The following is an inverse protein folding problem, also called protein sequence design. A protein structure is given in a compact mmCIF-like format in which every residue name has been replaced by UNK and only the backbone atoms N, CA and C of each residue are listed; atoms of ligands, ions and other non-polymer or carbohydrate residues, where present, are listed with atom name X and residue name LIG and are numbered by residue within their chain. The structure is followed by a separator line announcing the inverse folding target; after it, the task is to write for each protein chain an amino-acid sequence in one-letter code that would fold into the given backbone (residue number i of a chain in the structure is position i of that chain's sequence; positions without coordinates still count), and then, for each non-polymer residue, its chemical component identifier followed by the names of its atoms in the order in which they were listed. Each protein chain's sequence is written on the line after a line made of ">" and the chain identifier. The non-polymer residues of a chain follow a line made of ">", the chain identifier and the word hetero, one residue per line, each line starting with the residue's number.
data_IF_672784770609
#
_entry.id   IF_672784770609
#
_cell.length_a   1.000
_cell.length_b   1.000
_cell.length_c   1.000
_cell.angle_alpha   90.00
_cell.angle_beta   90.00
_cell.angle_gamma   90.00
#
_symmetry.space_group_name_H-M   'P 1'
#
loop_
_entity.id
_entity.type
_entity.pdbx_description
1 polymer ?
#
# COMPACT_ATOMS: atom_id res chain seq x y z
N UNK A 1 -17.83 -7.02 -5.74
CA UNK A 1 -18.53 -7.36 -7.05
C UNK A 1 -18.26 -6.47 -8.16
N UNK A 2 -18.14 -5.36 -7.99
CA UNK A 2 -17.51 -4.36 -9.13
C UNK A 2 -16.52 -4.18 -9.99
N UNK A 3 -15.46 -5.01 -9.27
CA UNK A 3 -14.09 -5.55 -9.96
C UNK A 3 -13.84 -6.81 -10.36
N UNK A 4 -14.60 -7.60 -10.00
CA UNK A 4 -15.04 -9.24 -10.79
C UNK A 4 -15.58 -8.65 -11.90
N UNK A 5 -16.73 -7.96 -11.99
CA UNK A 5 -17.30 -7.68 -13.57
C UNK A 5 -16.08 -7.09 -14.30
N UNK A 6 -15.49 -6.05 -13.94
CA UNK A 6 -14.61 -5.59 -14.81
C UNK A 6 -13.28 -6.58 -15.36
N UNK A 7 -12.87 -7.29 -13.99
CA UNK A 7 -12.02 -8.22 -14.80
C UNK A 7 -12.51 -9.62 -15.37
N UNK A 8 -14.09 -9.85 -15.54
CA UNK A 8 -14.57 -10.85 -16.25
C UNK A 8 -14.98 -10.04 -17.59
N UNK A 9 -15.30 -8.75 -17.86
CA UNK A 9 -14.89 -8.11 -19.39
C UNK A 9 -13.80 -7.73 -19.70
N UNK A 10 -12.91 -7.78 -19.02
CA UNK A 10 -11.07 -7.47 -19.72
C UNK A 10 -10.73 -9.20 -20.18
N UNK A 11 -10.78 -9.93 -19.78
CA UNK A 11 -10.95 -11.24 -19.91
C UNK A 11 -11.47 -11.86 -21.31
N UNK A 12 -13.11 -11.42 -21.30
CA UNK A 12 -13.95 -11.62 -22.35
C UNK A 12 -12.91 -11.05 -23.60
N UNK A 13 -12.93 -9.74 -23.44
CA UNK A 13 -11.73 -8.87 -24.61
C UNK A 13 -10.85 -9.83 -25.02
N UNK A 14 -9.94 -10.02 -23.84
CA UNK A 14 -8.64 -10.28 -24.26
C UNK A 14 -8.89 -12.19 -25.31
N UNK A 15 -9.94 -12.77 -24.72
CA UNK A 15 -10.31 -14.19 -25.17
C UNK A 15 -10.33 -13.74 -26.81
N UNK A 16 -11.44 -12.63 -26.82
CA UNK A 16 -11.65 -12.76 -28.72
C UNK A 16 -10.70 -11.96 -29.00
N UNK A 17 -9.46 -11.57 -28.60
CA UNK A 17 -8.43 -10.81 -29.43
C UNK A 17 -8.06 -12.04 -29.81
N UNK A 18 -6.78 -12.65 -28.35
CA UNK A 18 -6.49 -13.97 -28.85
C UNK A 18 -7.30 -14.95 -30.60
N UNK A 19 -9.05 -15.11 -29.63
CA UNK A 19 -9.93 -15.94 -31.13
C UNK A 19 -8.91 -14.97 -32.55
N UNK A 20 -9.10 -14.16 -32.44
CA UNK A 20 -8.81 -13.19 -33.86
C UNK A 20 -7.17 -13.60 -34.33
N UNK A 21 -6.35 -13.38 -33.37
CA UNK A 21 -5.30 -13.71 -33.62
C UNK A 21 -4.97 -15.11 -34.41
N UNK A 22 -5.77 -15.87 -33.59
CA UNK A 22 -5.60 -17.50 -33.99
C UNK A 22 -6.31 -17.71 -35.28
N UNK A 23 -7.42 -17.21 -35.87
CA UNK A 23 -7.71 -16.82 -37.15
C UNK A 23 -6.97 -16.28 -37.71
N UNK A 24 -6.08 -15.33 -37.51
CA UNK A 24 -4.91 -14.98 -38.49
C UNK A 24 -4.13 -15.71 -38.98
N UNK A 25 -3.29 -16.67 -37.70
CA UNK A 25 -2.80 -17.57 -38.24
C UNK A 25 -3.07 -18.65 -38.37
N UNK A 26 -4.03 -18.88 -38.87
CA UNK A 26 -5.08 -20.08 -39.72
C UNK A 26 -4.82 -19.48 -41.06
N UNK A 27 -5.33 -18.36 -41.07
CA UNK A 27 -5.14 -17.59 -42.60
C UNK A 27 -3.65 -17.86 -42.79
N UNK A 28 -2.91 -17.11 -42.10
CA UNK A 28 -1.40 -17.30 -42.66
C UNK A 28 -0.82 -18.88 -43.36
N UNK A 29 -1.56 -19.69 -42.17
CA UNK A 29 -0.76 -21.19 -42.51
C UNK A 29 -1.51 -21.76 -43.50
N UNK A 30 -2.85 -21.21 -44.11
CA UNK A 30 -3.51 -21.60 -45.17
C UNK A 30 -3.06 -20.87 -46.63
N UNK A 31 -2.51 -19.72 -46.40
CA UNK A 31 -1.73 -18.74 -47.43
C UNK A 31 -0.90 -19.92 -47.83
N UNK A 32 0.20 -20.05 -46.65
CA UNK A 32 1.64 -20.91 -46.95
C UNK A 32 1.05 -22.27 -47.23
N UNK A 33 0.09 -22.95 -46.52
CA UNK A 33 -0.37 -24.51 -47.60
C UNK A 33 -1.09 -24.33 -48.84
N UNK A 34 -1.89 -23.01 -49.18
CA UNK A 34 -1.73 -22.63 -50.80
C UNK A 34 -1.10 -22.26 -51.65
N UNK A 35 0.10 -21.76 -51.14
CA UNK A 35 0.98 -21.11 -51.74
C UNK A 35 2.21 -22.73 -52.01
N UNK A 36 2.36 -23.93 -50.66
CA UNK A 36 3.01 -24.36 -50.98
C UNK A 36 2.33 -25.58 -52.24
N UNK A 37 0.69 -25.66 -51.95
CA UNK A 37 0.18 -26.38 -52.59
C UNK A 37 0.50 -25.83 -54.08
N UNK A 38 0.13 -24.94 -54.33
CA UNK A 38 0.38 -23.82 -55.83
C UNK A 38 2.20 -24.44 -56.25
N UNK A 39 2.98 -24.21 -55.86
CA UNK A 39 4.16 -25.32 -55.75
C UNK A 39 4.82 -26.18 -56.26
N UNK A 40 3.10 -27.37 -55.45
CA UNK A 40 3.30 -28.48 -55.01
C UNK A 40 2.50 -29.11 -56.15
N UNK A 41 1.34 -28.76 -56.62
CA UNK A 41 0.63 -28.98 -58.07
C UNK A 41 1.18 -28.83 -59.21
N UNK A 42 2.76 -28.84 -59.86
CA UNK A 42 3.62 -29.20 -60.64
C UNK A 42 4.16 -30.29 -60.48
N UNK A 43 3.88 -32.07 -60.27
CA UNK A 43 4.12 -32.84 -60.42
C UNK A 43 3.52 -33.97 -59.69
N UNK A 44 2.81 -34.75 -59.84
CA UNK A 44 3.83 -35.69 -60.76
C UNK A 44 2.27 -36.79 -61.43
N UNK A 45 2.26 -36.36 -62.16
CA UNK A 45 1.28 -37.90 -62.82
C UNK A 45 0.94 -37.49 -64.51
N UNK A 46 2.09 -37.43 -65.53
CA UNK A 46 1.61 -37.31 -67.01
C UNK A 46 2.60 -36.53 -67.54
N UNK A 47 3.27 -37.41 -68.75
CA UNK A 47 4.10 -37.38 -69.42
C UNK A 47 3.60 -36.72 -70.52
N UNK A 48 4.28 -35.16 -70.09
CA UNK A 48 3.98 -34.00 -70.59
C UNK A 48 5.37 -33.27 -70.61
N UNK A 49 6.06 -32.63 -71.48
CA UNK A 49 7.18 -32.47 -71.98
C UNK A 49 7.15 -31.06 -71.41
N UNK A 50 8.26 -31.18 -70.29
CA UNK A 50 8.76 -29.49 -69.65
C UNK A 50 9.09 -28.74 -70.81
N UNK A 51 7.89 -28.48 -71.03
CA UNK A 51 8.35 -26.71 -72.45
C UNK A 51 9.06 -26.31 -71.37
N UNK A 52 10.32 -25.84 -71.79
CA UNK A 52 11.37 -24.94 -71.27
C UNK A 52 10.20 -23.21 -71.71
N UNK A 53 9.68 -23.35 -70.19
CA UNK A 53 9.33 -21.80 -70.28
C UNK A 53 10.44 -20.70 -70.66
N UNK A 54 10.16 -20.42 -72.33
CA UNK A 54 10.89 -19.41 -72.40
C UNK A 54 10.19 -18.34 -72.20
N UNK A 55 10.55 -18.31 -70.73
CA UNK A 55 10.48 -17.12 -69.61
C UNK A 55 10.84 -15.59 -71.10
N UNK A 56 10.26 -15.21 -71.52
CA UNK A 56 10.27 -14.10 -72.03
C UNK A 56 11.33 -13.10 -71.61
N UNK A 57 12.50 -12.62 -71.85
CA UNK A 57 13.01 -11.68 -70.70
C UNK A 57 12.11 -10.17 -70.37
N UNK A 58 11.24 -9.90 -71.27
CA UNK A 58 10.37 -9.07 -70.96
C UNK A 58 9.43 -9.63 -69.57
N UNK A 59 8.72 -10.79 -69.67
CA UNK A 59 7.96 -11.00 -68.52
C UNK A 59 9.34 -11.43 -67.40
N UNK A 60 10.03 -12.15 -67.03
CA UNK A 60 10.93 -12.46 -66.02
C UNK A 60 11.45 -10.69 -65.77
N UNK A 61 11.53 -9.74 -66.33
CA UNK A 61 11.95 -8.25 -65.68
C UNK A 61 11.00 -7.64 -65.23
N UNK A 62 9.66 -7.82 -65.70
CA UNK A 62 8.29 -7.28 -65.20
C UNK A 62 8.20 -8.14 -63.93
N UNK A 63 8.23 -8.99 -63.05
CA UNK A 63 8.02 -10.06 -62.62
C UNK A 63 8.97 -9.75 -61.23
N UNK A 64 10.38 -9.65 -61.53
CA UNK A 64 11.57 -9.55 -61.29
C UNK A 64 11.26 -8.20 -60.51
N UNK A 65 11.20 -7.22 -61.23
CA UNK A 65 10.72 -5.83 -60.60
C UNK A 65 9.64 -5.32 -59.84
N UNK A 66 8.51 -6.41 -60.18
CA UNK A 66 7.60 -6.29 -59.18
C UNK A 66 7.74 -6.92 -58.13
N UNK A 67 8.54 -8.04 -58.09
CA UNK A 67 9.04 -8.71 -56.59
C UNK A 67 9.49 -7.76 -55.59
N UNK A 68 10.95 -7.17 -56.61
CA UNK A 68 11.30 -6.46 -55.88
C UNK A 68 11.35 -5.03 -55.39
N UNK A 69 10.14 -4.30 -55.46
CA UNK A 69 9.03 -3.04 -55.38
C UNK A 69 8.67 -3.81 -53.91
N UNK A 70 7.82 -5.18 -53.83
CA UNK A 70 7.22 -5.47 -53.10
C UNK A 70 8.22 -5.39 -51.81
N UNK A 71 8.96 -6.13 -52.33
CA UNK A 71 10.14 -6.14 -51.17
C UNK A 71 10.65 -5.38 -50.71
N UNK A 72 10.82 -4.16 -51.31
CA UNK A 72 10.88 -2.85 -51.09
C UNK A 72 10.00 -1.75 -50.00
N UNK A 73 8.38 -2.40 -50.33
CA UNK A 73 7.23 -1.40 -49.77
C UNK A 73 7.37 -2.47 -48.24
N UNK A 74 7.94 -4.01 -48.19
CA UNK A 74 7.90 -4.91 -47.01
C UNK A 74 8.82 -4.61 -46.31
N UNK A 75 9.87 -4.11 -46.32
CA UNK A 75 10.76 -3.51 -46.05
C UNK A 75 10.86 -2.36 -45.60
N UNK A 76 10.23 -1.32 -46.54
CA UNK A 76 10.11 -0.09 -45.03
C UNK A 76 8.68 -0.40 -44.29
N UNK A 77 7.66 -1.41 -44.60
CA UNK A 77 6.46 -1.53 -43.47
C UNK A 77 7.00 -1.97 -42.06
N UNK A 78 8.46 -2.95 -42.31
CA UNK A 78 9.00 -4.08 -41.28
C UNK A 78 9.76 -2.55 -40.38
N UNK A 79 10.20 -1.50 -41.53
CA UNK A 79 11.21 -0.11 -40.47
C UNK A 79 9.90 0.73 -39.78
N UNK A 80 8.79 0.38 -40.22
CA UNK A 80 7.54 1.77 -39.65
C UNK A 80 7.48 0.67 -38.30
N UNK A 81 7.01 -0.74 -38.39
CA UNK A 81 6.58 -1.88 -37.12
C UNK A 81 7.62 -1.49 -36.29
N UNK A 82 9.11 -1.81 -36.78
CA UNK A 82 9.51 -1.69 -35.24
C UNK A 82 9.84 -0.37 -34.62
N UNK A 83 9.78 1.26 -35.67
CA UNK A 83 9.59 2.12 -34.74
C UNK A 83 8.40 2.14 -33.89
N UNK A 84 7.40 1.69 -34.57
CA UNK A 84 5.78 1.40 -33.54
C UNK A 84 6.32 1.03 -32.44
N UNK A 85 6.89 0.14 -32.41
CA UNK A 85 7.18 -1.11 -31.25
C UNK A 85 8.19 -0.47 -30.61
N UNK A 86 8.93 0.38 -31.00
CA UNK A 86 10.58 0.74 -29.65
C UNK A 86 9.33 2.25 -29.04
N UNK A 87 8.54 3.20 -30.03
CA UNK A 87 7.94 3.88 -28.99
C UNK A 87 6.94 3.26 -28.09
N UNK A 88 6.32 2.05 -28.21
CA UNK A 88 5.43 1.75 -27.58
C UNK A 88 5.69 1.35 -26.28
N UNK A 89 7.49 0.56 -26.49
CA UNK A 89 8.19 0.00 -25.07
C UNK A 89 8.47 1.51 -24.35
N UNK A 90 8.97 2.73 -24.98
CA UNK A 90 9.23 3.88 -24.34
C UNK A 90 8.07 4.54 -23.90
N UNK A 91 6.84 4.48 -23.95
CA UNK A 91 5.67 4.78 -23.26
C UNK A 91 5.23 3.70 -22.36
N UNK A 92 5.60 2.24 -22.70
CA UNK A 92 5.31 1.92 -20.89
C UNK A 92 6.03 2.13 -20.28
N UNK A 93 7.62 1.90 -20.53
CA UNK A 93 8.76 2.33 -19.20
C UNK A 93 8.13 3.60 -18.91
N UNK A 94 7.82 4.77 -19.56
CA UNK A 94 7.61 5.90 -18.60
C UNK A 94 6.06 6.17 -18.06
N UNK A 95 5.12 5.37 -18.33
CA UNK A 95 3.73 4.89 -17.87
C UNK A 95 4.13 4.03 -16.34
N UNK A 96 4.80 3.09 -16.33
CA UNK A 96 5.17 2.48 -15.40
C UNK A 96 5.81 2.79 -14.30
N UNK A 97 6.85 4.25 -15.09
CA UNK A 97 7.64 4.81 -13.98
C UNK A 97 6.83 5.75 -13.31
N UNK A 98 5.94 6.35 -13.93
CA UNK A 98 4.77 7.02 -13.69
C UNK A 98 3.45 6.73 -12.31
N UNK A 99 3.55 5.08 -12.56
CA UNK A 99 2.68 4.51 -11.97
C UNK A 99 3.40 4.00 -10.30
N UNK A 100 4.75 3.77 -10.65
CA UNK A 100 5.58 3.10 -9.80
C UNK A 100 5.63 4.98 -8.69
N UNK A 101 6.06 5.61 -9.22
CA UNK A 101 5.99 7.49 -8.38
C UNK A 101 4.37 7.72 -7.50
N UNK A 102 3.41 7.32 -8.04
CA UNK A 102 2.30 7.47 -8.09
C UNK A 102 1.87 6.63 -6.65
N UNK A 103 1.89 5.21 -6.81
CA UNK A 103 2.18 4.09 -6.05
C UNK A 103 2.95 4.65 -4.43
N UNK A 104 4.29 4.69 -5.17
CA UNK A 104 5.04 5.12 -3.81
C UNK A 104 4.78 6.69 -3.30
N UNK A 105 4.36 7.72 -3.34
CA UNK A 105 3.38 8.54 -3.07
C UNK A 105 2.52 8.18 -2.15
N UNK A 106 1.39 7.13 -2.39
CA UNK A 106 0.06 7.15 -1.94
C UNK A 106 0.72 6.75 -0.93
N UNK A 107 1.69 5.33 -0.95
CA UNK A 107 1.67 4.96 0.16
C UNK A 107 2.68 5.41 1.22
N UNK A 108 3.16 6.45 1.33
CA UNK A 108 4.06 7.07 1.93
C UNK A 108 2.88 8.16 2.71
N UNK A 109 2.12 8.22 1.87
CA UNK A 109 0.34 9.35 2.46
C UNK A 109 -0.34 8.39 3.88
N UNK A 110 -0.01 7.07 3.38
CA UNK A 110 -1.08 5.97 3.80
C UNK A 110 -0.26 5.88 5.25
N UNK A 111 1.07 5.37 5.50
CA UNK A 111 2.02 5.83 6.40
C UNK A 111 2.02 6.70 6.86
N UNK A 112 2.10 7.95 6.90
CA UNK A 112 1.68 9.16 7.58
C UNK A 112 0.42 9.67 7.80
N UNK A 113 -0.57 8.77 7.54
CA UNK A 113 -2.28 8.87 8.44
C UNK A 113 -2.02 7.76 9.26
N UNK A 114 -1.39 6.25 8.64
CA UNK A 114 -1.62 5.53 9.82
C UNK A 114 -0.91 5.94 11.44
N UNK A 115 0.50 6.53 11.03
CA UNK A 115 1.41 7.07 11.91
C UNK A 115 0.39 8.13 12.79
N UNK A 116 0.05 8.86 12.66
CA UNK A 116 -0.99 9.92 13.63
C UNK A 116 -1.97 8.93 13.95
N UNK A 117 -2.71 8.04 13.30
CA UNK A 117 -3.67 7.32 13.83
C UNK A 117 -3.44 6.75 14.98
N UNK A 118 -2.05 6.09 14.86
CA UNK A 118 -1.05 5.40 15.98
C UNK A 118 -1.27 6.41 17.11
N UNK A 119 -1.03 7.66 16.96
CA UNK A 119 -0.36 8.60 17.96
C UNK A 119 -1.78 9.30 18.73
N UNK A 120 -3.09 9.16 17.90
CA UNK A 120 -4.28 9.27 18.41
C UNK A 120 -4.66 8.29 19.42
N UNK A 121 -4.42 6.73 19.23
CA UNK A 121 -4.86 5.32 19.79
C UNK A 121 -3.81 5.79 20.77
N UNK A 122 -2.51 5.66 20.63
CA UNK A 122 -1.73 5.78 22.44
C UNK A 122 -2.00 7.13 22.99
N UNK A 123 -2.55 8.16 22.81
CA UNK A 123 -2.94 9.06 23.60
C UNK A 123 -4.39 8.41 23.94
N UNK A 124 -5.60 8.13 23.51
CA UNK A 124 -6.41 7.42 24.24
C UNK A 124 -5.99 6.61 24.87
N UNK A 125 -5.21 5.44 24.78
CA UNK A 125 -4.85 4.02 25.63
C UNK A 125 -4.38 5.24 27.17
N UNK A 126 -3.15 6.25 27.11
CA UNK A 126 -2.63 6.98 28.27
C UNK A 126 -3.65 7.52 29.07
N UNK A 127 -4.64 8.45 28.37
CA UNK A 127 -5.81 8.76 28.93
C UNK A 127 -6.89 7.79 30.05
N UNK A 128 -7.27 6.46 29.04
CA UNK A 128 -7.66 5.40 29.59
C UNK A 128 -7.09 4.80 31.03
N UNK A 129 -5.89 5.04 30.93
CA UNK A 129 -5.04 4.42 31.85
C UNK A 129 -4.16 5.39 33.27
N UNK A 130 -4.78 6.44 32.82
CA UNK A 130 -4.63 7.11 33.86
C UNK A 130 -6.54 7.27 34.78
N UNK A 131 -7.57 7.36 33.78
CA UNK A 131 -8.83 7.32 34.12
C UNK A 131 -8.72 5.93 35.30
N UNK A 132 -8.26 4.90 34.52
CA UNK A 132 -8.57 3.78 35.29
C UNK A 132 -7.28 3.53 36.60
N UNK A 133 -6.43 4.60 36.99
CA UNK A 133 -5.55 4.67 38.06
C UNK A 133 -6.27 5.46 39.08
N UNK A 134 -6.82 5.96 38.71
CA UNK A 134 -8.02 7.26 39.32
C UNK A 134 -9.13 6.04 39.53
N UNK A 135 -9.41 5.53 39.41
CA UNK A 135 -10.71 4.33 40.01
C UNK A 135 -10.44 3.22 40.37
N UNK A 136 -9.57 2.95 40.30
CA UNK A 136 -8.72 2.17 41.42
C UNK A 136 -8.29 2.87 42.34
N UNK A 137 -8.07 4.05 42.42
CA UNK A 137 -7.55 5.29 43.59
C UNK A 137 -9.07 5.06 44.39
N UNK A 138 -9.96 5.29 43.75
CA UNK A 138 -11.23 5.44 44.50
C UNK A 138 -11.62 3.84 44.84
N UNK A 139 -11.48 2.86 43.90
CA UNK A 139 -12.11 1.71 44.82
C UNK A 139 -11.65 1.82 46.09
N UNK A 140 -10.29 1.38 46.38
CA UNK A 140 -9.25 1.61 47.57
C UNK A 140 -10.18 2.44 48.79
N UNK A 141 -10.20 3.83 48.11
CA UNK A 141 -10.97 4.71 49.31
C UNK A 141 -11.99 4.37 49.94
N UNK A 142 -12.78 3.55 48.84
CA UNK A 142 -14.01 2.73 49.30
C UNK A 142 -14.00 2.28 50.26
N UNK A 143 -13.01 1.39 49.79
CA UNK A 143 -13.06 0.07 50.35
C UNK A 143 -12.54 0.25 52.11
N UNK A 144 -11.56 1.45 51.96
CA UNK A 144 -11.37 1.78 53.43
C UNK A 144 -12.07 2.80 54.20
N UNK A 145 -13.16 3.07 53.51
CA UNK A 145 -14.24 4.05 54.14
C UNK A 145 -15.07 3.26 54.66
N UNK A 146 -15.56 2.37 54.07
CA UNK A 146 -16.26 0.78 54.46
C UNK A 146 -15.81 0.37 55.93
N UNK A 147 -14.61 -0.27 56.02
CA UNK A 147 -13.57 -0.33 56.66
C UNK A 147 -14.33 0.49 58.32
N UNK A 148 -13.59 1.69 58.23
CA UNK A 148 -13.51 2.80 59.00
C UNK A 148 -15.04 2.58 59.81
N UNK A 149 -15.93 2.59 58.70
CA UNK A 149 -17.39 2.61 59.19
C UNK A 149 -17.98 1.59 60.09
N UNK A 150 -17.39 0.28 59.62
CA UNK A 150 -18.00 -1.21 60.30
C UNK A 150 -16.93 -0.63 61.79
N UNK A 151 -15.67 -0.37 61.76
CA UNK A 151 -15.21 0.31 62.92
C UNK A 151 -15.55 0.90 63.88
N UNK A 152 -16.56 1.88 63.62
CA UNK A 152 -17.27 2.64 64.02
C UNK A 152 -18.32 2.56 64.20
N UNK A 153 -19.10 2.05 63.53
CA UNK A 153 -20.55 1.52 64.21
C UNK A 153 -20.40 0.70 65.25
N UNK A 154 -19.34 -0.53 64.94
CA UNK A 154 -18.70 -1.21 66.14
C UNK A 154 -18.77 -0.58 67.41
N UNK A 155 -18.16 0.67 67.41
CA UNK A 155 -17.62 1.22 68.65
C UNK A 155 -18.85 2.06 69.35
N UNK A 156 -19.87 2.38 68.56
CA UNK A 156 -21.20 3.45 68.85
C UNK A 156 -22.29 1.80 69.54
N UNK A 157 -22.34 0.85 68.51
CA UNK A 157 -22.88 -0.45 68.89
C UNK A 157 -22.78 -0.93 70.65
N UNK A 158 -20.86 -0.93 70.92
CA UNK A 158 -20.52 -1.16 72.24
C UNK A 158 -21.56 -0.48 73.26
N UNK A 159 -20.92 1.03 72.85
CA UNK A 159 -21.43 2.08 73.80
C UNK A 159 -23.21 2.19 73.84
N UNK A 160 -23.92 2.33 73.27
CA UNK A 160 -25.06 2.08 73.28
C UNK A 160 -25.33 0.47 73.74
N UNK A 161 -24.60 -0.50 74.14
CA UNK A 161 -25.27 -1.77 74.54
C UNK A 161 -24.90 -1.29 75.98
N UNK A 162 -24.00 -0.65 76.20
CA UNK A 162 -23.49 -0.75 77.49
C UNK A 162 -24.50 0.26 78.36
N UNK A 163 -24.94 1.40 77.75
CA UNK A 163 -25.58 2.69 77.93
C UNK A 163 -27.38 2.07 78.62
N UNK A 164 -27.67 1.03 77.43
CA UNK A 164 -28.97 0.62 76.96
C UNK A 164 -29.36 -0.78 78.68
N UNK A 165 -28.06 -1.44 78.88
CA UNK A 165 -28.20 -2.04 79.98
C UNK A 165 -28.26 -1.39 81.55
N UNK A 166 -28.49 -0.25 81.48
CA UNK A 166 -28.97 1.06 83.26
C UNK A 166 -29.83 0.14 83.61
N UNK A 167 -30.27 0.37 84.92
CA UNK A 167 -31.27 -0.06 85.83
C UNK A 167 -32.32 0.54 85.56
N UNK A 168 -33.52 0.12 85.73
CA UNK A 168 -34.91 0.79 84.92
C UNK A 168 -35.04 2.13 85.43
N UNK A 169 -34.86 2.44 87.23
CA UNK A 169 -34.86 3.60 87.19
C UNK A 169 -34.28 4.72 86.80
N UNK A 170 -33.32 4.35 86.25
CA UNK A 170 -32.60 5.67 85.21
C UNK A 170 -32.88 6.38 84.05
N UNK A 171 -33.85 5.04 83.69
CA UNK A 171 -34.35 5.05 82.23
C UNK A 171 -35.43 6.15 82.08
N UNK A 172 -34.68 7.39 82.06
CA UNK A 172 -35.42 8.83 81.55
C UNK A 172 -35.22 9.14 80.25
N UNK A 173 -35.96 10.00 79.18
CA UNK A 173 -35.64 10.13 77.85
C UNK A 173 -34.01 10.40 77.68
N UNK A 174 -33.25 9.68 77.39
CA UNK A 174 -32.27 9.58 77.26
C UNK A 174 -31.38 10.25 75.85
N UNK A 175 -31.72 11.51 75.86
CA UNK A 175 -31.12 12.24 74.47
C UNK A 175 -29.78 11.53 73.49
N UNK A 176 -29.00 11.51 74.22
CA UNK A 176 -27.45 10.40 74.00
C UNK A 176 -28.22 9.28 73.41
N UNK A 177 -28.88 8.37 74.18
CA UNK A 177 -29.04 7.17 73.86
C UNK A 177 -30.12 7.19 72.52
N UNK A 178 -31.08 7.92 72.15
CA UNK A 178 -31.46 8.48 70.69
C UNK A 178 -30.74 9.28 69.93
N UNK A 179 -29.61 9.48 69.98
CA UNK A 179 -28.75 10.15 68.99
C UNK A 179 -27.79 9.01 68.78
N UNK A 180 -27.56 8.38 69.56
CA UNK A 180 -26.56 6.96 69.29
C UNK A 180 -27.58 6.34 68.40
N UNK A 181 -28.84 5.95 68.42
CA UNK A 181 -29.85 5.21 67.62
C UNK A 181 -29.33 5.75 66.47
N UNK A 182 -29.77 7.02 66.58
CA UNK A 182 -29.87 7.53 65.20
C UNK A 182 -28.40 7.70 63.96
N UNK A 183 -27.65 7.91 64.43
CA UNK A 183 -26.28 7.75 64.31
C UNK A 183 -25.91 6.53 63.62
N UNK A 184 -26.31 5.29 64.56
CA UNK A 184 -26.35 4.05 64.06
C UNK A 184 -26.91 3.85 62.84
N UNK A 185 -28.18 4.04 62.65
CA UNK A 185 -29.03 4.40 61.65
C UNK A 185 -28.47 5.14 60.40
N UNK A 186 -27.99 5.93 60.58
CA UNK A 186 -27.22 6.97 59.53
C UNK A 186 -26.34 6.54 59.25
N UNK A 187 -25.18 6.01 59.92
CA UNK A 187 -24.10 5.32 59.56
C UNK A 187 -24.39 3.79 59.07
N UNK A 188 -25.18 3.31 59.42
CA UNK A 188 -25.80 1.91 58.18
C UNK A 188 -26.07 1.96 56.99
N UNK A 189 -27.02 2.86 57.03
CA UNK A 189 -27.34 3.90 55.47
C UNK A 189 -26.82 3.99 54.58
N UNK A 190 -24.86 4.72 54.90
CA UNK A 190 -24.14 4.89 54.74
C UNK A 190 -23.02 4.35 53.89
N UNK A 191 -23.11 2.82 55.11
CA UNK A 191 -22.22 1.24 54.40
C UNK A 191 -22.75 0.73 53.63
N UNK A 192 -24.66 0.72 53.86
CA UNK A 192 -25.05 -0.10 52.62
C UNK A 192 -25.27 0.54 51.23
N UNK A 193 -25.38 2.19 51.08
CA UNK A 193 -24.77 2.81 50.11
C UNK A 193 -23.65 2.26 49.47
N UNK A 194 -22.51 2.69 50.38
CA UNK A 194 -21.04 2.22 49.68
C UNK A 194 -21.18 0.99 49.00
N UNK A 195 -21.31 -0.31 50.11
CA UNK A 195 -21.52 -1.60 49.61
C UNK A 195 -22.50 -2.10 48.31
N UNK A 196 -23.39 -0.63 48.11
CA UNK A 196 -23.88 -0.85 46.94
C UNK A 196 -23.25 0.27 45.54
N UNK A 197 -22.19 0.42 45.53
CA UNK A 197 -21.76 1.55 44.98
C UNK A 197 -20.18 0.98 44.43
N UNK A 198 -19.88 0.24 45.34
CA UNK A 198 -18.81 -0.68 44.89
C UNK A 198 -18.82 -1.58 44.01
N UNK A 199 -19.75 -2.14 43.62
CA UNK A 199 -19.78 -3.30 42.52
C UNK A 199 -19.73 -2.48 41.60
N UNK A 200 -20.58 -1.22 41.37
CA UNK A 200 -20.30 -0.58 39.82
C UNK A 200 -19.46 -0.10 40.10
N UNK A 201 -18.59 0.43 40.88
CA UNK A 201 -16.93 0.73 40.46
C UNK A 201 -16.24 -0.40 39.94
N UNK A 202 -16.53 -1.58 40.29
CA UNK A 202 -15.72 -2.82 40.45
C UNK A 202 -15.88 -2.84 39.02
N UNK A 203 -17.32 -2.75 38.36
CA UNK A 203 -17.90 -3.31 36.83
C UNK A 203 -16.93 -2.39 35.87
N UNK A 204 -17.02 -0.89 36.46
CA UNK A 204 -16.06 0.24 35.59
C UNK A 204 -14.70 -0.11 35.04
N UNK A 205 -13.86 -0.34 36.11
CA UNK A 205 -12.36 -0.69 35.83
C UNK A 205 -12.22 -1.89 35.53
N UNK A 206 -13.75 -2.96 35.40
CA UNK A 206 -13.03 -4.14 34.48
C UNK A 206 -13.59 -3.52 33.07
N UNK A 207 -14.91 -2.73 33.15
CA UNK A 207 -14.64 -2.52 31.31
C UNK A 207 -13.59 -1.35 31.33
N UNK A 208 -12.93 -0.62 31.66
CA UNK A 208 -11.84 0.56 31.13
C UNK A 208 -10.70 -0.60 30.92
N UNK A 209 -10.19 -1.52 32.05
CA UNK A 209 -9.14 -2.75 31.42
C UNK A 209 -9.11 -3.43 30.29
N UNK A 210 -10.81 -4.07 29.95
CA UNK A 210 -11.05 -4.46 28.69
C UNK A 210 -11.03 -3.34 27.49
N UNK A 211 -10.93 -2.39 27.79
CA UNK A 211 -11.27 -0.91 26.49
C UNK A 211 -9.35 -0.96 26.64
N UNK A 212 -8.72 -0.85 27.94
CA UNK A 212 -7.60 -0.59 27.60
C UNK A 212 -6.86 -1.75 26.77
N UNK A 213 -6.84 -2.82 26.97
CA UNK A 213 -6.76 -4.03 26.15
C UNK A 213 -6.56 -4.24 24.74
N UNK A 214 -8.08 -3.42 24.54
CA UNK A 214 -8.25 -3.46 22.92
C UNK A 214 -7.37 -1.97 22.47
N UNK A 215 -7.41 -1.05 23.09
CA UNK A 215 -6.05 -0.33 22.24
C UNK A 215 -5.00 -0.22 22.43
N UNK A 216 -4.37 -1.04 23.33
CA UNK A 216 -3.44 -2.16 23.06
C UNK A 216 -2.71 -2.70 21.99
N UNK A 217 -3.77 -3.63 21.72
CA UNK A 217 -3.56 -4.41 20.55
C UNK A 217 -4.42 -3.57 19.41
N UNK A 218 -4.87 -2.58 19.24
CA UNK A 218 -4.82 -1.71 17.90
C UNK A 218 -4.08 -1.08 17.50
N UNK A 219 -2.93 -0.18 18.75
CA UNK A 219 -1.63 0.10 18.62
C UNK A 219 -0.62 -0.53 17.92
N UNK A 220 -0.51 -1.63 18.72
CA UNK A 220 0.28 -2.71 18.33
C UNK A 220 0.02 -3.22 16.22
N UNK A 221 -1.21 -3.39 16.28
CA UNK A 221 -1.93 -3.82 14.84
C UNK A 221 -1.43 -2.31 13.70
N UNK A 222 -1.68 -1.29 14.45
CA UNK A 222 -1.39 -0.38 13.72
C UNK A 222 0.38 0.03 13.71
N UNK A 223 1.20 -0.41 14.40
CA UNK A 223 2.87 -0.44 14.73
C UNK A 223 2.86 -1.75 13.10
N UNK A 224 2.59 -2.96 13.63
CA UNK A 224 2.78 -4.12 12.26
C UNK A 224 2.29 -3.59 11.13
N UNK A 225 1.59 -2.48 11.23
CA UNK A 225 0.81 -2.00 9.35
C UNK A 225 1.73 -1.30 9.03
N UNK A 226 2.59 -0.09 9.72
CA UNK A 226 3.46 1.11 9.64
C UNK A 226 4.67 0.22 8.66
N UNK A 227 4.71 -0.74 9.67
CA UNK A 227 5.94 -1.74 9.56
C UNK A 227 5.74 -2.41 8.00
N UNK A 228 5.21 -2.92 8.01
CA UNK A 228 4.72 -4.01 6.43
C UNK A 228 4.71 -2.87 5.13
N UNK A 229 4.11 -1.86 5.79
CA UNK A 229 3.85 -0.74 4.29
C UNK A 229 5.26 0.09 4.45
N UNK A 230 6.17 0.13 5.11
CA UNK A 230 7.61 0.83 5.31
C UNK A 230 8.78 0.04 4.24
N UNK A 231 8.41 -1.89 4.51
CA UNK A 231 8.97 -2.46 4.45
C UNK A 231 8.75 -2.63 2.67
N UNK A 232 7.12 -2.68 2.45
CA UNK A 232 6.86 -2.96 1.04
C UNK A 232 7.59 -1.59 0.14
N UNK A 233 7.83 -0.44 0.89
CA UNK A 233 8.37 0.85 0.33
C UNK A 233 10.21 0.46 -0.11
N UNK A 234 10.43 -0.43 0.90
CA UNK A 234 12.00 -0.54 0.59
C UNK A 234 12.04 -1.81 -0.58
N UNK A 235 11.32 -2.43 -0.91
CA UNK A 235 11.55 -3.22 -1.65
C UNK A 235 11.24 -3.34 -3.25
N UNK A 236 10.68 -2.27 -3.58
CA UNK A 236 10.11 -1.69 -4.50
C UNK A 236 11.39 -0.37 -4.67
N UNK A 237 12.00 -0.33 -4.14
CA UNK A 237 13.61 0.74 -3.98
C UNK A 237 14.83 -0.61 -5.06
N UNK A 238 14.16 -2.08 -4.98
CA UNK A 238 15.53 -2.89 -5.37
C UNK A 238 15.41 -3.70 -6.14
N UNK A 239 15.01 -2.95 -7.54
CA UNK A 239 15.56 -4.24 -8.44
C UNK A 239 15.37 -2.96 -9.65
N UNK A 240 16.80 -2.51 -10.66
CA UNK A 240 17.57 -2.73 -11.74
C UNK A 240 17.26 -3.06 -12.73
N UNK A 241 16.54 -2.90 -13.53
CA UNK A 241 16.27 -2.95 -14.58
C UNK A 241 17.11 -2.03 -15.17
N UNK A 242 18.41 -1.78 -15.14
CA UNK A 242 19.08 -1.01 -16.18
C UNK A 242 19.63 -1.31 -17.32
N UNK A 243 18.57 -2.64 -17.88
CA UNK A 243 19.55 -2.93 -18.98
C UNK A 243 17.42 -3.46 -19.50
N UNK A 244 17.58 -2.28 -20.58
CA UNK A 244 16.75 -3.11 -21.83
C UNK A 244 16.95 -4.37 -22.47
N UNK A 245 15.82 -5.32 -22.38
CA UNK A 245 15.90 -6.34 -22.87
C UNK A 245 16.77 -6.24 -24.44
N UNK A 246 18.46 -6.79 -24.80
CA UNK A 246 18.70 -6.07 -25.89
C UNK A 246 18.12 -6.86 -26.80
N UNK A 247 17.83 -6.35 -27.68
CA UNK A 247 17.17 -7.08 -28.71
C UNK A 247 17.92 -8.21 -29.89
N UNK A 248 18.86 -8.86 -28.78
CA UNK A 248 19.32 -9.57 -29.67
C UNK A 248 18.98 -11.23 -29.17
N UNK A 249 18.13 -11.16 -29.93
CA UNK A 249 17.79 -12.65 -29.86
C UNK A 249 16.75 -12.96 -31.01
N UNK A 250 17.46 -12.63 -31.90
CA UNK A 250 16.60 -12.87 -33.45
C UNK A 250 17.71 -12.39 -34.10
N UNK A 251 18.91 -13.00 -34.01
CA UNK A 251 19.40 -13.11 -35.50
C UNK A 251 20.40 -14.02 -35.70
N UNK A 252 19.57 -14.99 -36.73
CA UNK A 252 20.08 -16.42 -37.49
C UNK A 252 21.17 -16.14 -38.00
N UNK A 253 22.60 -16.39 -37.56
CA UNK A 253 23.46 -16.55 -38.26
C UNK A 253 23.32 -17.17 -39.01
N UNK A 254 22.98 -16.48 -40.58
CA UNK A 254 23.65 -16.66 -41.79
C UNK A 254 24.86 -16.02 -42.18
N UNK A 255 25.97 -16.66 -41.68
CA UNK A 255 27.39 -16.57 -41.90
C UNK A 255 27.59 -16.16 -43.51
N UNK A 256 28.21 -14.66 -44.06
CA UNK A 256 28.32 -14.93 -45.33
C UNK A 256 29.37 -13.24 -44.83
N UNK A 257 30.40 -13.93 -45.14
CA UNK A 257 31.69 -12.93 -44.94
C UNK A 257 31.51 -11.16 -45.52
N UNK A 258 31.94 -10.43 -45.21
CA UNK A 258 32.46 -8.79 -45.82
C UNK A 258 33.30 -8.41 -44.46
N UNK A 259 34.43 -7.57 -44.71
CA UNK A 259 34.83 -6.72 -43.86
C UNK A 259 34.67 -5.58 -43.44
N UNK A 260 34.33 -5.02 -42.30
CA UNK A 260 34.10 -3.77 -42.03
C UNK A 260 34.90 -2.66 -42.57
N UNK A 261 34.21 -1.62 -43.30
CA UNK A 261 34.52 -0.12 -43.50
C UNK A 261 34.39 0.53 -42.09
N UNK A 262 35.20 1.28 -41.57
CA UNK A 262 35.29 2.39 -40.92
C UNK A 262 34.50 3.74 -41.05
N UNK A 263 32.99 3.54 -40.71
CA UNK A 263 32.57 5.16 -40.58
C UNK A 263 31.12 4.89 -39.76
N UNK A 264 31.60 4.76 -38.65
CA UNK A 264 30.68 5.37 -37.43
C UNK A 264 30.64 6.18 -35.93
N UNK A 265 31.08 7.77 -36.58
CA UNK A 265 31.59 8.33 -35.47
C UNK A 265 31.18 9.83 -35.64
N UNK A 266 29.72 9.67 -35.27
CA UNK A 266 29.09 11.46 -34.89
C UNK A 266 27.60 11.23 -34.25
N UNK A 267 27.06 10.25 -33.72
CA UNK A 267 25.79 10.77 -32.98
C UNK A 267 26.25 10.44 -31.17
N UNK A 268 26.70 10.10 -30.76
CA UNK A 268 27.47 9.90 -29.12
C UNK A 268 27.58 10.95 -28.42
N UNK A 269 27.97 11.93 -29.35
CA UNK A 269 28.39 13.04 -28.54
C UNK A 269 27.23 14.58 -28.05
N UNK A 270 25.74 14.24 -28.17
CA UNK A 270 25.02 15.60 -27.85
C UNK A 270 24.47 15.08 -26.79
N UNK A 271 24.24 13.90 -26.47
CA UNK A 271 23.45 13.45 -25.55
C UNK A 271 24.13 13.82 -23.67
N UNK A 272 25.46 13.56 -24.08
CA UNK A 272 26.20 13.62 -23.13
C UNK A 272 26.33 14.67 -22.33
N UNK A 273 26.17 15.92 -23.17
CA UNK A 273 26.60 17.30 -22.74
C UNK A 273 24.50 17.87 -22.01
N UNK A 274 23.79 17.71 -22.83
CA UNK A 274 22.71 17.51 -22.07
C UNK A 274 22.67 17.46 -21.26
N UNK A 275 22.36 15.93 -20.44
CA UNK A 275 22.73 15.51 -19.40
C UNK A 275 23.69 16.12 -18.46
N UNK A 276 25.05 16.49 -18.59
CA UNK A 276 25.80 16.96 -17.96
C UNK A 276 25.50 18.46 -17.37
N UNK A 277 24.70 19.16 -18.25
CA UNK A 277 24.66 20.09 -18.02
C UNK A 277 22.80 20.06 -17.11
N UNK A 278 22.14 19.31 -17.29
CA UNK A 278 21.30 19.06 -16.25
C UNK A 278 21.47 18.82 -14.94
N UNK A 279 22.17 17.99 -14.44
CA UNK A 279 22.59 18.09 -13.58
C UNK A 279 23.68 18.77 -12.74
N UNK A 280 24.08 19.95 -13.28
CA UNK A 280 24.92 21.25 -13.05
C UNK A 280 23.59 22.13 -12.38
N UNK A 281 22.53 22.33 -13.38
CA UNK A 281 21.04 22.88 -13.17
C UNK A 281 20.39 22.22 -11.75
N UNK A 282 20.66 21.14 -11.72
CA UNK A 282 19.91 20.46 -10.21
C UNK A 282 20.48 20.62 -8.92
N UNK A 283 22.23 20.64 -9.03
CA UNK A 283 23.17 21.17 -8.01
C UNK A 283 22.76 22.52 -7.96
N UNK A 284 22.87 23.41 -8.63
CA UNK A 284 22.28 24.64 -8.53
C UNK A 284 20.97 25.32 -7.91
N UNK A 285 19.93 24.24 -8.05
CA UNK A 285 19.11 24.72 -7.78
C UNK A 285 19.16 23.64 -5.91
N UNK A 286 19.95 23.30 -6.00
CA UNK A 286 19.38 22.56 -4.36
C UNK A 286 20.68 23.49 -3.40
N UNK A 287 21.38 24.51 -4.49
CA UNK A 287 22.39 25.09 -3.25
C UNK A 287 21.10 26.56 -2.77
N UNK A 288 20.05 26.69 -4.02
CA UNK A 288 19.51 28.00 -3.65
C UNK A 288 18.41 27.41 -2.75
N UNK A 289 18.07 26.55 -2.62
CA UNK A 289 16.80 26.09 -1.38
C UNK A 289 17.55 25.84 -0.64
N UNK A 290 18.59 25.50 -0.38
CA UNK A 290 19.76 25.90 1.13
C UNK A 290 19.55 26.42 1.67
N UNK A 291 20.37 27.67 0.59
CA UNK A 291 20.28 29.34 1.23
C UNK A 291 18.69 29.92 1.21
N UNK A 292 17.85 29.73 0.75
CA UNK A 292 16.49 29.88 1.26
C UNK A 292 15.74 29.26 2.13
N UNK A 293 16.34 28.23 2.27
CA UNK A 293 15.94 27.74 4.51
C UNK A 293 16.54 28.15 4.88
N UNK A 294 17.94 28.92 4.90
CA UNK A 294 18.87 29.12 5.84
C UNK A 294 18.57 30.96 6.44
N UNK A 295 17.89 31.68 5.24
CA UNK A 295 16.91 32.69 4.93
C UNK A 295 16.07 32.68 5.95
N UNK A 296 15.43 31.76 6.15
CA UNK A 296 13.75 31.63 6.24
C UNK A 296 13.77 30.99 8.02
N UNK A 297 15.09 30.69 8.56
CA UNK A 297 15.77 30.15 9.86
C UNK A 297 16.05 31.44 10.62
N UNK A 298 16.75 32.33 9.74
CA UNK A 298 17.07 33.57 10.28
C UNK A 298 15.98 34.60 10.72
N UNK A 299 15.37 34.49 9.52
CA UNK A 299 13.49 35.39 9.76
C UNK A 299 12.90 34.71 10.60
N UNK A 300 12.56 33.33 10.95
CA UNK A 300 11.60 32.87 11.86
C UNK A 300 12.03 33.02 13.63
N UNK A 301 13.88 33.08 13.37
CA UNK A 301 14.69 33.31 14.88
C UNK A 301 14.53 34.87 15.05
N UNK A 302 14.62 35.94 13.94
CA UNK A 302 13.99 36.98 14.33
C UNK A 302 13.00 37.64 14.55
N UNK A 303 12.12 37.04 14.24
CA UNK A 303 10.32 37.64 14.84
C UNK A 303 10.20 36.71 16.26
N UNK A 304 11.05 35.48 16.72
CA UNK A 304 10.59 34.99 17.91
C UNK A 304 11.56 36.06 18.70
N UNK A 305 12.45 36.81 18.66
CA UNK A 305 13.16 37.49 19.67
C UNK A 305 12.76 38.99 19.76
#
# INVERSE_FOLDING_TARGET
>A
MARLRDSKRELETDLRNKQAALEVDKRVLRDEAEDAANFGKSGSTGVGKMKSLTIYPAIWTNSTQSIVKNALARQGEAAKLRMAIDNVCQETVLQERSHRQHHQLAAMDKISKTKKLQNVLELERDNVATELQKAEGQDRAVCEQILDLEDSMEKVKRQHLYRSQRPDQEKVLDGVEMAMKRTLAEQRALHKNLLNSRPTLVGNIQAMRSNLNKLDKNVADKGHSIEADEEALLLDGRQTVSRPPTSASFRTEYSTSRPPTSSSRAAGSRNSSRASSLISRISELERELADARLKNDTIENSLAA
#
